data_IF_680220584971
#
_entry.id   IF_680220584971
#
_cell.length_a   1.000
_cell.length_b   1.000
_cell.length_c   1.000
_cell.angle_alpha   90.00
_cell.angle_beta   90.00
_cell.angle_gamma   90.00
#
_symmetry.space_group_name_H-M   'P 1'
#
loop_
_entity.id
_entity.type
_entity.pdbx_description
1 polymer ?
#
# COMPACT_ATOMS: atom_id res chain seq x y z
N UNK A 1 6.29 -1.84 -18.82
CA UNK A 1 6.73 -0.45 -19.02
C UNK A 1 8.27 -0.15 -19.75
N UNK A 2 9.32 -0.75 -19.08
CA UNK A 2 10.43 -0.37 -19.19
C UNK A 2 10.78 -1.07 -20.33
N UNK A 3 10.43 -2.07 -20.85
CA UNK A 3 10.55 -3.12 -21.78
C UNK A 3 10.10 -2.30 -23.04
N UNK A 4 8.87 -2.01 -22.97
CA UNK A 4 8.12 -1.34 -24.23
C UNK A 4 8.79 0.32 -24.17
N UNK A 5 9.20 0.57 -23.54
CA UNK A 5 9.96 1.98 -23.88
C UNK A 5 11.34 1.76 -24.31
N UNK A 6 12.49 0.33 -24.19
CA UNK A 6 13.47 0.08 -24.91
C UNK A 6 12.88 -0.41 -26.65
N UNK A 7 11.74 -1.56 -26.82
CA UNK A 7 11.16 -1.31 -27.72
C UNK A 7 11.17 -0.16 -28.73
N UNK A 8 10.15 0.71 -28.07
CA UNK A 8 9.88 1.86 -29.16
C UNK A 8 11.31 2.63 -29.16
N UNK A 9 12.40 2.24 -28.40
CA UNK A 9 13.63 3.24 -29.08
C UNK A 9 14.23 2.08 -30.01
N UNK A 10 14.30 1.19 -30.07
CA UNK A 10 15.58 0.25 -30.85
C UNK A 10 14.31 0.08 -31.85
N UNK A 11 13.35 -0.21 -32.18
CA UNK A 11 12.24 0.53 -33.41
C UNK A 11 12.56 1.45 -34.51
N UNK A 12 12.82 2.49 -33.41
CA UNK A 12 12.84 3.94 -33.89
C UNK A 12 14.68 4.10 -34.75
N UNK A 13 15.35 3.61 -34.02
CA UNK A 13 16.69 3.26 -34.44
C UNK A 13 17.18 4.71 -33.62
N UNK A 14 16.42 5.24 -32.27
CA UNK A 14 16.74 6.03 -31.40
C UNK A 14 16.24 7.99 -32.40
N UNK A 15 15.83 7.83 -33.04
CA UNK A 15 14.77 8.86 -33.42
C UNK A 15 13.42 9.05 -33.99
N UNK A 16 13.20 10.11 -33.58
CA UNK A 16 11.68 11.08 -33.83
C UNK A 16 10.99 10.36 -32.76
N UNK A 17 9.99 10.66 -32.89
CA UNK A 17 8.47 11.00 -31.72
C UNK A 17 8.60 9.57 -30.79
N UNK A 18 8.60 8.25 -31.67
CA UNK A 18 8.78 6.75 -30.99
C UNK A 18 9.65 7.09 -29.83
N UNK A 19 10.96 7.25 -30.42
CA UNK A 19 12.63 7.39 -29.22
C UNK A 19 12.47 8.49 -28.30
N UNK A 20 11.79 9.22 -28.54
CA UNK A 20 11.45 10.51 -27.29
C UNK A 20 10.68 9.54 -26.48
N UNK A 21 9.40 9.28 -27.01
CA UNK A 21 8.01 8.57 -25.90
C UNK A 21 9.16 7.16 -25.17
N UNK A 22 10.39 6.53 -25.82
CA UNK A 22 10.61 5.42 -25.29
C UNK A 22 11.37 5.59 -24.43
N UNK A 23 11.94 6.84 -24.57
CA UNK A 23 13.28 7.59 -23.71
C UNK A 23 12.55 7.88 -22.09
N UNK A 24 11.14 8.55 -22.08
CA UNK A 24 10.80 9.31 -21.24
C UNK A 24 9.87 8.28 -20.33
N UNK A 25 9.36 6.84 -20.89
CA UNK A 25 8.92 5.41 -20.07
C UNK A 25 9.98 4.91 -19.47
N UNK A 26 11.41 4.56 -20.45
CA UNK A 26 12.63 3.92 -19.05
C UNK A 26 12.40 4.86 -18.38
N UNK A 27 12.81 6.33 -18.13
CA UNK A 27 13.35 7.02 -17.33
C UNK A 27 11.47 6.76 -16.22
N UNK A 28 10.67 6.88 -16.69
CA UNK A 28 9.66 7.51 -15.45
C UNK A 28 9.18 5.83 -14.82
N UNK A 29 9.67 4.74 -15.43
CA UNK A 29 9.74 3.50 -15.16
C UNK A 29 9.72 3.17 -13.79
N UNK A 30 11.51 3.17 -13.40
CA UNK A 30 11.61 3.44 -11.79
C UNK A 30 11.22 4.19 -10.72
N UNK A 31 10.37 5.65 -10.85
CA UNK A 31 9.76 6.56 -10.17
C UNK A 31 8.59 5.68 -10.12
N UNK A 32 7.73 5.09 -11.12
CA UNK A 32 6.49 4.62 -10.69
C UNK A 32 6.64 3.56 -10.05
N UNK A 33 7.71 2.20 -9.86
CA UNK A 33 7.91 1.32 -9.41
C UNK A 33 7.96 1.78 -8.08
N UNK A 34 8.62 2.84 -7.69
CA UNK A 34 8.98 3.28 -5.99
C UNK A 34 7.78 3.72 -5.60
N UNK A 35 7.41 4.61 -6.45
CA UNK A 35 5.98 5.04 -5.50
C UNK A 35 4.84 4.01 -5.46
N UNK A 36 4.70 2.75 -6.39
CA UNK A 36 4.02 1.91 -6.32
C UNK A 36 4.11 1.05 -4.80
N UNK A 37 5.51 0.71 -4.90
CA UNK A 37 5.84 -0.38 -3.94
C UNK A 37 5.82 0.62 -2.53
N UNK A 38 5.74 1.91 -2.17
CA UNK A 38 5.57 2.66 -0.84
C UNK A 38 4.03 2.82 -1.05
N UNK A 39 2.92 2.63 -1.77
CA UNK A 39 1.69 2.90 -1.83
C UNK A 39 1.08 1.31 -1.75
N UNK A 40 1.46 0.54 -2.05
CA UNK A 40 1.20 -1.12 -2.29
C UNK A 40 1.64 -1.10 -0.73
N UNK A 41 2.61 -1.15 -0.18
CA UNK A 41 2.48 -1.24 1.39
C UNK A 41 1.82 -0.50 2.16
N UNK A 42 1.32 0.64 1.80
CA UNK A 42 0.28 1.28 3.02
C UNK A 42 -1.04 0.72 2.39
N UNK A 43 -1.54 0.16 1.37
CA UNK A 43 -2.31 -0.36 0.78
C UNK A 43 -2.59 -1.85 1.51
N UNK A 44 -1.61 -2.35 1.66
CA UNK A 44 -1.18 -3.92 2.44
C UNK A 44 -1.72 -3.61 3.92
N UNK A 45 -1.33 -2.97 4.44
CA UNK A 45 -1.92 -2.20 6.15
C UNK A 45 -3.53 -2.09 6.14
N UNK A 46 -3.50 -1.09 4.82
CA UNK A 46 -4.81 -0.48 5.26
C UNK A 46 -5.73 -1.20 4.94
N UNK A 47 -5.52 -2.32 3.69
CA UNK A 47 -6.73 -3.74 3.52
C UNK A 47 -6.35 -4.45 4.44
N UNK A 48 -5.17 -5.00 5.46
CA UNK A 48 -5.27 -6.13 5.95
C UNK A 48 -5.57 -5.65 7.55
N UNK A 49 -5.33 -4.70 7.77
CA UNK A 49 -6.28 -4.33 9.09
C UNK A 49 -7.45 -3.73 9.12
N UNK A 50 -8.36 -3.78 8.15
CA UNK A 50 -9.86 -3.80 7.92
C UNK A 50 -10.01 -5.23 7.59
N UNK A 51 -9.61 -6.31 7.44
CA UNK A 51 -9.80 -7.82 7.49
C UNK A 51 -9.65 -7.68 8.97
N UNK A 52 -9.07 -7.34 10.15
CA UNK A 52 -8.67 -7.94 11.20
C UNK A 52 -9.99 -7.04 12.18
N UNK A 53 -10.37 -6.23 12.16
CA UNK A 53 -11.21 -5.16 12.65
C UNK A 53 -12.74 -5.85 12.25
N UNK A 54 -13.29 -6.46 10.93
CA UNK A 54 -14.08 -6.82 11.08
C UNK A 54 -14.12 -8.67 11.42
N UNK A 55 -13.34 -9.33 11.54
CA UNK A 55 -13.08 -10.53 12.12
C UNK A 55 -12.48 -10.77 13.26
N UNK A 56 -12.06 -9.67 14.29
CA UNK A 56 -12.20 -9.43 15.72
C UNK A 56 -13.24 -8.77 15.65
N UNK A 57 -14.31 -9.31 16.77
CA UNK A 57 -15.42 -8.59 17.66
C UNK A 57 -14.68 -7.72 18.48
N UNK A 58 -14.01 -7.80 19.71
CA UNK A 58 -13.02 -7.46 20.47
C UNK A 58 -12.51 -5.95 19.89
N UNK A 59 -11.63 -5.52 18.63
CA UNK A 59 -11.32 -4.82 17.79
C UNK A 59 -12.80 -3.44 17.42
N UNK A 60 -13.52 -4.27 17.00
CA UNK A 60 -15.01 -3.42 16.57
C UNK A 60 -15.52 -2.95 17.66
N UNK A 61 -15.40 -3.17 18.82
CA UNK A 61 -16.61 -2.78 19.98
C UNK A 61 -15.26 -1.45 20.79
N UNK A 62 -14.25 -1.02 20.44
CA UNK A 62 -13.35 -0.38 20.58
C UNK A 62 -13.43 0.90 19.87
N UNK A 63 -13.79 0.20 18.37
CA UNK A 63 -13.81 1.35 17.33
C UNK A 63 -15.00 1.78 17.00
N UNK A 64 -16.38 1.63 17.81
CA UNK A 64 -17.49 1.72 17.76
C UNK A 64 -17.91 3.29 18.43
N UNK A 65 -17.26 3.44 19.52
CA UNK A 65 -17.54 4.90 20.21
C UNK A 65 -16.79 6.18 18.89
N UNK A 66 -15.62 5.83 18.87
CA UNK A 66 -14.75 6.14 18.11
C UNK A 66 -15.42 7.14 16.76
N UNK A 67 -15.89 5.88 15.66
CA UNK A 67 -17.02 6.15 14.41
C UNK A 67 -18.03 7.03 14.59
N UNK A 68 -18.51 6.72 15.81
CA UNK A 68 -19.59 8.07 15.84
C UNK A 68 -19.89 9.43 16.06
N UNK A 69 -18.62 9.55 16.87
CA UNK A 69 -18.25 10.86 16.90
C UNK A 69 -18.26 11.56 15.36
N UNK A 70 -17.46 10.81 14.23
CA UNK A 70 -16.62 11.46 13.22
C UNK A 70 -18.29 11.08 12.24
N UNK A 71 -18.94 10.74 12.45
CA UNK A 71 -20.37 11.15 11.38
C UNK A 71 -21.00 12.39 11.26
N UNK A 72 -20.37 13.48 12.10
CA UNK A 72 -20.94 14.79 11.92
C UNK A 72 -20.73 15.06 10.43
N UNK A 73 -19.15 14.86 9.68
CA UNK A 73 -18.42 15.62 8.97
C UNK A 73 -18.33 14.17 7.86
N UNK A 74 -18.76 14.26 6.49
CA UNK A 74 -19.01 13.61 5.30
C UNK A 74 -17.89 13.20 4.74
N UNK A 75 -17.02 13.67 4.88
CA UNK A 75 -15.24 13.57 4.07
C UNK A 75 -14.69 12.79 5.61
N UNK A 76 -14.73 13.45 6.95
CA UNK A 76 -14.11 12.84 7.83
C UNK A 76 -14.68 11.05 8.18
N UNK A 77 -16.24 10.92 7.54
CA UNK A 77 -16.26 9.92 8.01
C UNK A 77 -16.40 8.50 6.85
N UNK A 78 -16.02 9.08 5.73
CA UNK A 78 -15.33 8.30 4.76
C UNK A 78 -13.84 7.93 4.59
N UNK A 79 -12.55 8.73 5.11
CA UNK A 79 -11.11 8.47 5.58
C UNK A 79 -10.80 8.24 6.80
N UNK A 80 -11.47 8.40 8.06
CA UNK A 80 -11.34 7.97 8.71
C UNK A 80 -11.62 6.39 9.20
N UNK A 81 -12.34 5.68 8.98
CA UNK A 81 -12.24 4.12 8.82
C UNK A 81 -11.01 3.39 8.49
N UNK A 82 -10.60 3.97 7.12
CA UNK A 82 -9.66 3.75 6.47
C UNK A 82 -8.47 3.78 7.17
N UNK A 83 -8.35 4.99 7.81
CA UNK A 83 -7.01 5.35 8.42
C UNK A 83 -6.90 4.41 9.32
N UNK A 84 -7.93 4.70 10.30
CA UNK A 84 -7.90 3.41 11.14
C UNK A 84 -7.70 1.95 10.98
N UNK A 85 -8.31 1.09 10.28
CA UNK A 85 -7.89 0.29 9.35
C UNK A 85 -6.37 0.23 9.55
N UNK A 86 -6.04 1.12 8.51
CA UNK A 86 -3.80 1.30 8.45
C UNK A 86 -3.62 0.94 9.89
N UNK A 87 -3.50 1.60 11.01
CA UNK A 87 -3.48 1.62 12.31
C UNK A 87 -3.23 0.54 12.56
N UNK A 88 -4.03 -0.24 12.61
CA UNK A 88 -4.66 -1.43 13.33
C UNK A 88 -3.79 -2.33 12.72
N UNK A 89 -3.78 -2.62 11.05
CA UNK A 89 -2.73 -3.37 10.64
C UNK A 89 -1.83 -3.34 10.27
N UNK A 90 -0.75 -2.22 11.02
CA UNK A 90 0.79 -1.73 11.31
C UNK A 90 1.00 -2.62 12.43
N UNK A 91 -0.29 -2.06 13.46
CA UNK A 91 0.16 -2.93 14.94
C UNK A 91 -0.06 -4.41 14.74
N UNK A 92 -1.12 -4.54 14.23
CA UNK A 92 -0.80 -6.39 14.28
C UNK A 92 -0.19 -6.92 13.41
N UNK A 93 0.49 -6.32 12.25
CA UNK A 93 1.75 -7.00 11.32
C UNK A 93 2.98 -6.72 12.08
N UNK A 94 2.99 -5.41 12.86
CA UNK A 94 4.38 -5.34 13.84
C UNK A 94 4.19 -6.54 15.30
N UNK A 95 3.18 -6.52 15.52
CA UNK A 95 3.29 -7.52 16.37
C UNK A 95 3.18 -9.62 16.18
N UNK A 96 3.06 -9.75 14.88
CA UNK A 96 3.20 -11.37 14.50
C UNK A 96 4.66 -10.84 14.04
N UNK A 97 5.11 -9.65 12.99
CA UNK A 97 6.58 -10.18 13.25
C UNK A 97 7.87 -10.54 14.60
N UNK A 98 6.91 -9.91 15.35
CA UNK A 98 7.89 -9.63 16.73
C UNK A 98 7.88 -11.30 17.26
N UNK A 99 6.40 -11.80 16.85
CA UNK A 99 6.53 -13.19 17.42
C UNK A 99 6.55 -14.17 16.52
N UNK A 100 6.91 -13.77 15.65
CA UNK A 100 8.00 -14.76 14.80
C UNK A 100 9.35 -14.53 14.40
N UNK A 101 9.72 -13.53 14.93
CA UNK A 101 11.08 -13.27 15.22
C UNK A 101 11.55 -14.38 17.23
N UNK A 102 11.25 -13.51 18.01
CA UNK A 102 10.97 -14.69 18.91
C UNK A 102 10.76 -16.18 18.91
N UNK A 103 9.56 -16.42 17.93
CA UNK A 103 9.49 -17.99 18.00
C UNK A 103 11.28 -18.87 16.63
N UNK A 104 11.04 -18.12 16.07
CA UNK A 104 13.09 -18.48 15.61
C UNK A 104 13.86 -18.42 15.85
N UNK A 105 14.16 -17.67 16.83
CA UNK A 105 15.20 -17.44 17.67
C UNK A 105 15.15 -18.30 19.09
N UNK A 106 13.95 -19.37 19.17
CA UNK A 106 13.23 -20.40 20.38
C UNK A 106 13.36 -21.60 19.76
N UNK A 107 13.16 -21.67 18.33
CA UNK A 107 13.90 -22.73 17.16
C UNK A 107 14.85 -23.43 16.82
N UNK A 108 15.75 -22.39 17.14
CA UNK A 108 17.16 -22.46 16.51
C UNK A 108 18.32 -22.38 17.59
#
# INVERSE_FOLDING_TARGET
MDDLGFYLQRQSKGQGLKASLGGVLVRFAPKLMKGLTVVGTAAMFLVGGGIVVHNVPAVHHILEPMLDVVHAWPVVGTLMPTLMNGVIGVVAGSLLVAVMEVWHKIRG
#
